data_IF_355243787168
#
_entry.id   IF_355243787168
#
_cell.length_a   1.000
_cell.length_b   1.000
_cell.length_c   1.000
_cell.angle_alpha   90.00
_cell.angle_beta   90.00
_cell.angle_gamma   90.00
#
_symmetry.space_group_name_H-M   'P 1'
#
loop_
_entity.id
_entity.type
_entity.pdbx_description
1 polymer ?
#
# COMPACT_ATOMS: atom_id res chain seq x y z
N UNK A 1 -3.33 -9.40 17.74
CA UNK A 1 -2.14 -8.31 16.78
C UNK A 1 -2.85 -8.11 15.45
N UNK A 2 -2.80 -7.31 14.81
CA UNK A 2 -3.58 -7.19 12.95
C UNK A 2 -2.04 -7.55 12.77
N UNK A 3 -2.12 -8.33 11.69
CA UNK A 3 -0.98 -8.71 11.21
C UNK A 3 -1.45 -8.17 9.50
N UNK A 4 -0.32 -7.14 9.56
CA UNK A 4 -0.29 -6.69 8.26
C UNK A 4 0.56 -7.53 7.36
N UNK A 5 -0.69 -7.53 6.31
CA UNK A 5 0.14 -8.33 4.95
C UNK A 5 1.16 -7.73 4.24
N UNK A 6 2.25 -8.64 3.98
CA UNK A 6 3.45 -8.38 3.14
C UNK A 6 3.11 -8.16 1.76
N UNK A 7 3.30 -7.20 1.18
CA UNK A 7 3.19 -6.60 -0.28
C UNK A 7 4.38 -7.86 -0.70
N UNK A 8 5.53 -8.57 -0.63
CA UNK A 8 6.25 -9.17 -1.09
C UNK A 8 5.30 -11.13 -1.24
N UNK A 9 4.28 -11.04 -0.16
CA UNK A 9 3.24 -11.95 -0.06
C UNK A 9 2.46 -11.80 -1.44
N UNK A 10 2.06 -10.89 -1.86
CA UNK A 10 1.10 -10.56 -2.68
C UNK A 10 1.21 -10.31 -4.19
N UNK A 11 2.72 -9.83 -4.37
CA UNK A 11 3.68 -10.04 -5.34
C UNK A 11 3.61 -11.32 -5.95
N UNK A 12 4.41 -12.18 -4.77
CA UNK A 12 4.50 -13.73 -5.67
C UNK A 12 3.11 -14.15 -5.60
N UNK A 13 1.92 -13.97 -5.08
CA UNK A 13 0.51 -14.47 -5.14
C UNK A 13 0.13 -14.26 -6.89
N UNK A 14 0.15 -13.13 -7.12
CA UNK A 14 -0.33 -12.72 -8.19
C UNK A 14 0.92 -13.23 -9.78
N UNK A 15 2.17 -13.00 -9.39
CA UNK A 15 2.89 -13.65 -10.41
C UNK A 15 2.90 -15.40 -10.44
N UNK A 16 2.22 -15.99 -9.28
CA UNK A 16 1.81 -17.72 -9.58
C UNK A 16 0.25 -17.46 -10.56
N UNK A 17 -0.35 -16.62 -10.16
CA UNK A 17 -1.92 -16.26 -10.57
C UNK A 17 -1.11 -16.32 -12.13
N UNK A 18 -1.13 -14.87 -12.78
CA UNK A 18 -0.31 -14.79 -13.94
C UNK A 18 0.32 -16.19 -14.53
N UNK A 19 1.35 -16.79 -13.68
CA UNK A 19 1.81 -18.23 -14.18
C UNK A 19 0.96 -19.86 -14.43
N UNK A 20 -0.27 -19.51 -13.55
CA UNK A 20 -1.07 -20.24 -13.86
C UNK A 20 -2.10 -20.11 -15.19
N UNK A 21 -2.20 -18.82 -15.43
CA UNK A 21 -2.77 -18.28 -16.73
C UNK A 21 -2.38 -18.51 -17.79
N UNK A 22 -0.83 -19.42 -18.02
CA UNK A 22 0.05 -19.35 -19.01
C UNK A 22 0.58 -17.75 -19.47
N UNK A 23 0.27 -16.37 -18.92
CA UNK A 23 1.29 -15.83 -18.91
C UNK A 23 2.77 -15.56 -18.25
N UNK A 24 3.66 -15.33 -19.39
CA UNK A 24 5.17 -14.42 -19.05
C UNK A 24 4.95 -13.47 -18.55
N UNK A 25 5.42 -13.61 -17.32
CA UNK A 25 5.61 -12.68 -16.89
C UNK A 25 6.85 -11.60 -16.87
N UNK A 26 7.31 -10.83 -17.89
CA UNK A 26 8.69 -10.35 -18.12
C UNK A 26 9.03 -9.16 -17.18
N UNK A 27 10.18 -8.29 -17.40
CA UNK A 27 10.50 -7.89 -16.35
C UNK A 27 9.61 -6.10 -16.29
N UNK A 28 9.04 -6.22 -17.26
CA UNK A 28 8.17 -4.91 -17.04
C UNK A 28 7.18 -5.16 -15.83
N UNK A 29 6.49 -6.57 -16.36
CA UNK A 29 5.33 -6.98 -15.65
C UNK A 29 5.55 -7.27 -14.10
N UNK A 30 6.88 -7.69 -14.10
CA UNK A 30 7.15 -7.32 -12.67
C UNK A 30 7.57 -6.23 -12.22
N UNK A 31 7.80 -5.04 -12.92
CA UNK A 31 8.02 -4.13 -12.02
C UNK A 31 6.09 -2.97 -12.08
N UNK A 32 5.52 -3.67 -12.77
CA UNK A 32 3.95 -3.25 -12.76
C UNK A 32 3.24 -3.39 -11.50
N UNK A 33 3.78 -4.82 -11.62
CA UNK A 33 2.89 -5.63 -10.32
C UNK A 33 3.69 -5.35 -8.88
N UNK A 34 4.97 -4.85 -8.97
CA UNK A 34 5.46 -4.14 -7.66
C UNK A 34 4.64 -3.12 -7.43
N UNK A 35 4.67 -1.87 -8.62
CA UNK A 35 4.54 -0.22 -8.40
C UNK A 35 2.51 -0.56 -7.90
N UNK A 36 2.24 -1.52 -7.88
CA UNK A 36 0.76 -1.49 -8.45
C UNK A 36 0.61 -2.08 -6.92
N UNK A 37 0.94 -3.37 -6.58
CA UNK A 37 0.68 -3.48 -5.23
C UNK A 37 0.80 -2.48 -4.40
N UNK A 38 1.97 -1.61 -4.28
CA UNK A 38 2.63 -0.55 -3.17
C UNK A 38 1.39 0.69 -3.40
N UNK A 39 1.40 0.99 -4.56
CA UNK A 39 0.54 1.89 -4.57
C UNK A 39 -0.97 1.51 -3.96
N UNK A 40 -1.32 0.40 -3.93
CA UNK A 40 -2.53 0.32 -3.08
C UNK A 40 -2.60 0.30 -1.78
N UNK A 41 -1.46 -0.47 -1.53
CA UNK A 41 -1.25 -0.75 0.11
C UNK A 41 -0.99 0.50 0.64
N UNK A 42 -0.50 1.46 0.15
CA UNK A 42 -0.34 2.53 0.60
C UNK A 42 -1.70 3.37 0.69
N UNK A 43 -2.28 3.04 -0.46
CA UNK A 43 -3.89 3.69 -0.39
C UNK A 43 -4.68 3.06 0.72
N UNK A 44 -4.64 1.62 1.15
CA UNK A 44 -5.68 1.17 2.12
C UNK A 44 -4.98 1.63 3.10
N UNK A 45 -3.31 2.03 3.60
CA UNK A 45 -2.55 1.99 5.22
C UNK A 45 -3.20 3.43 5.17
N UNK A 46 -2.96 4.78 4.00
CA UNK A 46 -3.57 6.16 4.02
C UNK A 46 -5.10 6.18 4.42
N UNK A 47 -5.83 5.30 3.82
CA UNK A 47 -7.26 5.59 4.61
C UNK A 47 -7.26 4.64 5.77
N UNK A 48 -6.85 3.97 6.20
CA UNK A 48 -6.85 3.45 8.04
C UNK A 48 -6.35 4.82 8.54
N UNK A 49 -5.56 5.25 8.37
CA UNK A 49 -4.72 6.81 8.85
C UNK A 49 -5.67 7.48 9.09
N UNK A 50 -6.64 7.98 8.12
CA UNK A 50 -7.51 9.33 8.10
C UNK A 50 -8.76 8.62 9.33
N UNK A 51 -9.21 7.12 8.40
CA UNK A 51 -10.13 6.82 9.75
C UNK A 51 -9.91 6.96 11.45
N UNK A 52 -8.43 6.62 11.58
CA UNK A 52 -8.19 6.80 13.12
C UNK A 52 -7.73 7.96 13.89
N UNK A 53 -7.57 8.89 12.57
CA UNK A 53 -7.12 10.07 12.62
C UNK A 53 -7.86 10.85 13.95
N UNK A 54 -8.00 11.58 14.89
CA UNK A 54 -8.71 12.49 15.49
C UNK A 54 -9.09 13.56 15.08
N UNK A 55 -10.13 13.81 15.54
CA UNK A 55 -10.67 15.44 14.86
C UNK A 55 -9.61 16.31 14.88
N UNK A 56 -9.43 17.60 13.92
CA UNK A 56 -8.45 18.90 13.41
C UNK A 56 -9.07 19.53 14.83
N UNK A 57 -8.10 19.90 15.77
CA UNK A 57 -7.96 21.34 16.07
C UNK A 57 -7.16 22.14 16.07
N UNK A 58 -7.64 23.09 15.80
CA UNK A 58 -7.20 24.55 15.00
C UNK A 58 -6.37 24.95 16.97
N UNK A 59 -4.97 25.01 16.61
CA UNK A 59 -3.91 25.17 17.77
C UNK A 59 -4.07 26.63 17.61
N UNK A 60 -3.96 27.99 18.24
CA UNK A 60 -3.67 29.48 18.05
C UNK A 60 -2.03 29.00 18.42
N UNK A 61 -1.45 29.67 17.81
CA UNK A 61 0.10 29.50 17.72
C UNK A 61 0.50 30.60 18.58
N UNK A 62 1.45 30.41 19.85
CA UNK A 62 2.09 31.26 20.94
C UNK A 62 3.01 32.05 20.31
N UNK A 63 2.78 33.45 21.02
CA UNK A 63 3.19 34.70 20.18
C UNK A 63 4.89 34.15 20.56
N UNK A 64 5.75 35.03 19.87
CA UNK A 64 7.08 34.76 19.74
C UNK A 64 7.64 35.98 20.73
N UNK A 65 7.54 36.11 21.83
CA UNK A 65 8.20 37.05 23.05
C UNK A 65 9.81 37.49 22.58
#
# INVERSE_FOLDING_TARGET
MSTRLKSSAIVAAVEEIARQQGHNVNGQDRLLIRTRVSATLAAKERHRRRMNAPAYEWKKPTPHR
#
